data_IF_228973459511
#
_entry.id   IF_228973459511
#
_cell.length_a   1.000
_cell.length_b   1.000
_cell.length_c   1.000
_cell.angle_alpha   90.00
_cell.angle_beta   90.00
_cell.angle_gamma   90.00
#
_symmetry.space_group_name_H-M   'P 1'
#
loop_
_entity.id
_entity.type
_entity.pdbx_description
1 polymer ?
#
# COMPACT_ATOMS: atom_id res chain seq x y z
N UNK A 1 -1.39 -14.74 -18.94
CA UNK A 1 -0.35 -16.43 -19.23
C UNK A 1 0.86 -15.93 -19.89
N UNK A 2 1.69 -15.03 -20.19
CA UNK A 2 2.63 -14.30 -20.46
C UNK A 2 3.82 -13.71 -19.19
N UNK A 3 3.25 -13.34 -18.06
CA UNK A 3 3.67 -12.86 -16.95
C UNK A 3 3.99 -14.07 -16.15
N UNK A 4 3.06 -15.37 -16.06
CA UNK A 4 3.45 -16.75 -15.38
C UNK A 4 4.08 -17.50 -15.83
N UNK A 5 4.20 -17.68 -17.20
CA UNK A 5 5.56 -18.26 -17.74
C UNK A 5 6.58 -17.35 -17.45
N UNK A 6 7.04 -16.18 -17.70
CA UNK A 6 8.12 -15.58 -17.48
C UNK A 6 8.70 -15.90 -16.31
N UNK A 7 7.84 -15.47 -14.79
CA UNK A 7 8.06 -16.03 -14.13
C UNK A 7 8.65 -17.37 -13.41
N UNK A 8 8.12 -18.38 -13.92
CA UNK A 8 8.21 -19.85 -14.12
C UNK A 8 9.99 -20.67 -14.92
N UNK A 9 10.19 -19.70 -15.78
CA UNK A 9 11.45 -19.75 -16.22
C UNK A 9 12.74 -19.43 -14.76
N UNK A 10 12.43 -18.31 -14.13
CA UNK A 10 13.71 -17.52 -13.98
C UNK A 10 13.81 -17.67 -12.25
N UNK A 11 13.28 -18.78 -11.99
CA UNK A 11 12.98 -19.19 -10.40
C UNK A 11 13.82 -20.59 -10.48
N UNK A 12 14.93 -21.29 -11.41
CA UNK A 12 15.53 -21.72 -11.27
C UNK A 12 17.35 -21.80 -11.56
N UNK A 13 17.80 -20.29 -11.20
CA UNK A 13 18.88 -19.86 -10.85
C UNK A 13 19.17 -19.11 -9.85
N UNK A 14 20.10 -19.31 -9.09
CA UNK A 14 20.38 -18.80 -7.49
C UNK A 14 19.80 -17.63 -7.84
N UNK A 15 18.72 -17.70 -6.21
CA UNK A 15 17.56 -16.90 -6.49
C UNK A 15 17.62 -15.66 -5.75
N UNK A 16 17.67 -15.67 -4.84
CA UNK A 16 17.86 -14.17 -3.77
C UNK A 16 18.09 -12.83 -4.02
N UNK A 17 19.06 -12.36 -4.69
CA UNK A 17 20.36 -10.87 -5.18
C UNK A 17 19.26 -11.23 -6.27
N UNK A 18 18.76 -11.75 -6.88
CA UNK A 18 18.35 -11.58 -8.41
C UNK A 18 16.56 -11.22 -8.48
N UNK A 19 15.74 -11.90 -7.20
CA UNK A 19 14.41 -11.65 -6.83
C UNK A 19 14.15 -9.92 -6.49
N UNK A 20 14.61 -10.08 -5.68
CA UNK A 20 14.99 -8.55 -4.80
C UNK A 20 15.20 -7.23 -6.22
N UNK A 21 16.05 -7.38 -6.96
CA UNK A 21 16.21 -6.82 -7.97
C UNK A 21 15.51 -6.72 -9.22
N UNK A 22 14.89 -8.02 -9.45
CA UNK A 22 13.46 -7.78 -10.53
C UNK A 22 12.04 -7.35 -9.75
N UNK A 23 12.27 -7.65 -8.36
CA UNK A 23 11.02 -6.78 -7.60
C UNK A 23 10.99 -5.32 -7.88
N UNK A 24 12.08 -4.66 -7.54
CA UNK A 24 12.69 -3.15 -7.67
C UNK A 24 12.69 -2.86 -8.84
N UNK A 25 12.78 -3.42 -10.01
CA UNK A 25 12.30 -3.14 -11.67
C UNK A 25 11.10 -3.28 -11.51
N UNK A 26 10.26 -4.24 -11.50
CA UNK A 26 8.51 -4.15 -11.28
C UNK A 26 8.23 -3.06 -10.39
N UNK A 27 8.36 -2.73 -9.54
CA UNK A 27 7.58 -1.42 -8.75
C UNK A 27 8.12 -0.52 -9.08
N UNK A 28 9.56 0.05 -10.04
CA UNK A 28 9.63 1.19 -10.67
C UNK A 28 9.26 1.63 -12.22
N UNK A 29 9.20 0.43 -12.81
CA UNK A 29 8.01 0.50 -13.65
C UNK A 29 6.29 0.68 -13.51
N UNK A 30 5.90 0.01 -12.69
CA UNK A 30 4.40 0.50 -11.50
C UNK A 30 4.01 2.11 -11.38
N UNK A 31 5.55 2.33 -10.68
CA UNK A 31 5.33 3.86 -10.20
C UNK A 31 5.64 4.81 -10.98
N UNK A 32 6.68 4.78 -12.20
CA UNK A 32 6.57 5.30 -13.59
C UNK A 32 5.17 5.53 -14.47
N UNK A 33 4.68 4.34 -14.47
CA UNK A 33 3.21 4.16 -15.07
C UNK A 33 2.17 5.34 -14.35
N UNK A 34 1.89 4.77 -12.91
CA UNK A 34 1.38 5.53 -11.91
C UNK A 34 1.67 7.04 -12.09
N UNK A 35 2.77 7.67 -12.31
CA UNK A 35 3.46 9.28 -12.39
C UNK A 35 2.82 9.65 -13.73
N UNK A 36 2.61 8.73 -14.64
CA UNK A 36 2.86 9.19 -16.36
C UNK A 36 0.59 9.32 -16.55
N UNK A 37 0.32 8.28 -15.52
CA UNK A 37 -1.13 8.18 -15.69
C UNK A 37 -1.72 9.55 -14.68
N UNK A 38 -0.79 10.25 -13.44
CA UNK A 38 -1.29 11.15 -12.51
C UNK A 38 -0.74 12.68 -13.87
N UNK A 39 -0.05 12.73 -14.27
CA UNK A 39 0.40 13.66 -15.63
C UNK A 39 -0.37 13.97 -16.68
N UNK A 40 -0.93 12.46 -16.87
CA UNK A 40 -2.11 12.57 -17.71
C UNK A 40 -3.49 13.49 -17.71
N UNK A 41 -3.62 13.00 -16.31
CA UNK A 41 -5.29 13.47 -15.46
C UNK A 41 -5.15 14.98 -15.29
N UNK A 42 -3.81 15.36 -15.52
CA UNK A 42 -3.18 16.92 -15.38
C UNK A 42 -3.82 17.88 -16.48
N UNK A 43 -3.85 17.44 -17.61
CA UNK A 43 -3.88 17.80 -19.21
C UNK A 43 -5.85 17.93 -19.72
N UNK A 44 -6.39 16.90 -18.89
CA UNK A 44 -7.97 17.07 -19.07
C UNK A 44 -8.66 17.87 -18.27
N UNK A 45 -9.74 18.91 -18.79
CA UNK A 45 -10.16 19.86 -18.37
C UNK A 45 -11.39 18.96 -17.26
N UNK A 46 -11.36 19.48 -16.14
CA UNK A 46 -12.26 18.09 -14.64
C UNK A 46 -13.58 17.72 -14.96
N UNK A 47 -13.39 16.86 -15.09
CA UNK A 47 -14.79 16.05 -15.21
C UNK A 47 -15.67 16.40 -13.52
N UNK A 48 -16.25 16.08 -13.50
CA UNK A 48 -17.38 16.12 -12.05
C UNK A 48 -16.41 16.07 -10.94
N UNK A 49 -16.10 16.71 -10.12
CA UNK A 49 -15.25 15.70 -8.80
C UNK A 49 -16.27 15.47 -8.27
N UNK A 50 -15.88 13.67 -8.30
CA UNK A 50 -16.29 12.75 -7.92
C UNK A 50 -16.09 12.67 -6.15
N UNK A 51 -17.07 12.58 -4.82
CA UNK A 51 -16.61 13.21 -3.94
C UNK A 51 -15.34 12.17 -3.84
N UNK A 52 -13.95 12.38 -2.95
CA UNK A 52 -12.80 11.40 -2.88
C UNK A 52 -13.86 10.19 -1.87
N UNK A 53 -13.16 9.32 -2.58
CA UNK A 53 -13.59 7.57 -1.43
C UNK A 53 -13.25 8.22 -0.41
N UNK A 54 -14.35 7.73 0.98
CA UNK A 54 -14.04 7.15 2.55
C UNK A 54 -12.79 6.71 2.15
N UNK A 55 -11.95 6.96 3.57
CA UNK A 55 -11.15 6.38 3.99
C UNK A 55 -11.32 4.56 4.12
N UNK A 56 -11.98 4.57 4.80
CA UNK A 56 -13.22 3.41 4.91
C UNK A 56 -13.14 2.63 3.76
N UNK A 57 -13.96 3.11 2.86
CA UNK A 57 -14.18 2.66 1.27
C UNK A 57 -12.22 2.31 0.65
N UNK A 58 -11.49 3.15 1.04
CA UNK A 58 -9.97 2.90 0.43
C UNK A 58 -9.74 1.73 1.20
N UNK A 59 -9.73 1.48 2.27
CA UNK A 59 -9.29 0.44 3.26
C UNK A 59 -10.01 -1.08 2.77
N UNK A 60 -11.32 -1.05 2.27
CA UNK A 60 -12.09 -2.14 1.47
C UNK A 60 -10.97 -2.52 0.55
N UNK A 61 -10.82 -1.70 -0.53
CA UNK A 61 -10.68 -1.79 -1.63
C UNK A 61 -9.26 -2.48 -1.76
N UNK A 62 -8.53 -2.10 -0.76
CA UNK A 62 -7.12 -2.75 -0.50
C UNK A 62 -6.75 -3.91 0.38
N UNK A 63 -7.46 -4.17 0.92
CA UNK A 63 -7.99 -5.61 1.67
C UNK A 63 -8.59 -6.83 0.15
N UNK A 64 -9.55 -5.70 -0.56
CA UNK A 64 -9.36 -6.91 -1.23
C UNK A 64 -8.67 -7.23 -2.64
N UNK A 65 -7.79 -6.59 -2.70
CA UNK A 65 -6.58 -6.57 -3.54
C UNK A 65 -5.60 -7.21 -2.74
N UNK A 66 -5.47 -7.28 -1.56
CA UNK A 66 -4.55 -7.95 -0.94
C UNK A 66 -5.08 -9.95 -0.72
N UNK A 67 -6.59 -9.66 -0.53
CA UNK A 67 -7.41 -10.73 -0.93
C UNK A 67 -7.23 -11.92 -1.96
N UNK A 68 -7.27 -11.12 -3.08
CA UNK A 68 -6.79 -11.34 -4.26
C UNK A 68 -5.78 -11.98 -4.56
N UNK A 69 -4.35 -11.18 -4.19
CA UNK A 69 -3.18 -12.06 -4.64
C UNK A 69 -3.28 -13.14 -3.80
N UNK A 70 -3.25 -13.29 -2.98
CA UNK A 70 -3.40 -14.46 -1.66
C UNK A 70 -4.24 -15.45 -2.35
N UNK A 71 -5.43 -15.42 -2.37
CA UNK A 71 -5.90 -16.76 -3.34
C UNK A 71 -5.17 -16.69 -4.40
N UNK A 72 -4.73 -15.89 -5.18
CA UNK A 72 -4.19 -16.62 -6.50
C UNK A 72 -2.43 -17.24 -5.99
N UNK A 73 -1.99 -17.21 -4.97
CA UNK A 73 -0.59 -17.51 -4.59
C UNK A 73 -0.58 -19.31 -4.59
N UNK A 74 0.10 -20.25 -4.63
CA UNK A 74 0.12 -21.55 -4.82
C UNK A 74 0.03 -22.00 -3.13
N UNK A 75 -0.23 -23.15 -2.53
CA UNK A 75 0.18 -23.86 -1.38
C UNK A 75 1.86 -23.78 -1.02
N UNK A 76 1.63 -23.35 0.41
CA UNK A 76 3.12 -23.30 0.66
C UNK A 76 3.83 -21.81 0.27
N UNK A 77 2.97 -20.72 -0.19
CA UNK A 77 3.83 -19.84 -0.42
C UNK A 77 3.10 -18.20 1.03
N UNK A 78 4.50 -17.67 1.18
CA UNK A 78 4.36 -16.47 2.14
C UNK A 78 3.69 -15.46 0.91
N UNK A 79 2.87 -14.46 2.21
CA UNK A 79 2.67 -13.28 1.32
C UNK A 79 2.66 -12.25 2.98
N UNK A 80 4.21 -11.45 2.69
CA UNK A 80 4.49 -10.23 3.41
C UNK A 80 3.76 -9.59 2.73
N UNK A 81 2.98 -8.24 3.65
CA UNK A 81 2.25 -7.17 3.58
C UNK A 81 3.06 -6.29 4.72
N UNK A 82 3.81 -5.56 4.34
CA UNK A 82 4.05 -4.28 5.45
C UNK A 82 3.66 -3.00 4.92
N UNK A 83 3.87 -2.39 5.78
CA UNK A 83 3.14 -0.67 5.28
C UNK A 83 4.04 0.16 5.49
N UNK A 84 3.81 1.31 5.08
CA UNK A 84 5.24 2.34 4.88
C UNK A 84 5.01 3.39 5.79
N UNK A 85 5.51 4.02 5.80
CA UNK A 85 5.28 5.41 7.04
C UNK A 85 3.58 5.78 6.94
N UNK A 86 3.06 6.15 8.41
CA UNK A 86 1.97 6.69 8.29
C UNK A 86 1.70 7.75 7.92
N UNK A 87 0.95 8.98 8.47
CA UNK A 87 0.49 9.96 8.39
C UNK A 87 1.26 11.06 8.03
N UNK A 88 2.26 11.26 6.84
CA UNK A 88 3.87 12.23 7.06
C UNK A 88 3.37 13.68 6.98
N UNK A 89 1.85 13.59 6.51
CA UNK A 89 1.55 15.26 5.89
C UNK A 89 0.96 15.62 7.22
N UNK A 90 0.36 14.98 7.72
CA UNK A 90 -0.39 15.55 9.39
C UNK A 90 0.69 15.95 10.17
N UNK A 91 2.02 15.21 10.24
CA UNK A 91 3.23 15.35 10.94
C UNK A 91 3.77 16.71 10.43
N UNK A 92 3.86 16.98 9.40
CA UNK A 92 4.09 18.16 8.42
C UNK A 92 3.55 19.14 9.07
N UNK A 93 2.43 19.22 9.02
CA UNK A 93 1.47 20.38 9.07
C UNK A 93 1.40 21.01 10.40
N UNK A 94 1.75 19.97 11.54
CA UNK A 94 1.68 20.21 12.60
C UNK A 94 3.26 20.56 13.27
N UNK A 95 4.04 20.60 11.85
CA UNK A 95 5.65 20.90 12.59
C UNK A 95 5.96 22.46 11.94
N UNK A 96 4.91 23.04 10.75
CA UNK A 96 4.54 24.11 10.25
C UNK A 96 3.81 24.94 11.22
N UNK A 97 3.02 24.29 11.91
CA UNK A 97 1.96 24.96 12.88
C UNK A 97 2.53 25.10 14.16
N UNK A 98 4.08 24.59 14.68
CA UNK A 98 4.56 24.82 15.08
C UNK A 98 6.14 25.78 15.00
N UNK A 99 6.27 25.84 13.98
CA UNK A 99 6.99 26.92 13.22
C UNK A 99 6.24 28.36 13.52
N UNK A 100 5.17 28.30 13.25
CA UNK A 100 4.27 29.70 12.63
C UNK A 100 4.29 30.35 14.44
N UNK A 101 3.90 29.56 14.99
CA UNK A 101 3.42 29.93 16.47
C UNK A 101 4.74 30.28 17.55
N UNK A 102 5.88 29.85 16.74
CA UNK A 102 7.24 30.06 17.48
C UNK A 102 7.48 31.67 16.94
N UNK A 103 7.43 31.48 15.68
CA UNK A 103 7.47 33.02 15.06
C UNK A 103 6.22 34.54 15.35
N UNK A 104 5.30 33.68 16.24
CA UNK A 104 3.96 34.55 16.15
C UNK A 104 3.68 35.54 15.47
N UNK A 105 3.51 34.45 13.70
CA UNK A 105 2.94 35.09 12.90
C UNK A 105 1.73 34.72 12.91
N UNK A 106 0.96 34.25 13.41
CA UNK A 106 -0.57 33.66 12.81
C UNK A 106 -1.86 34.01 14.36
N UNK A 107 -1.18 34.68 15.00
CA UNK A 107 -1.98 35.32 16.30
C UNK A 107 -2.32 34.72 17.23
N UNK A 108 -1.98 32.95 17.38
CA UNK A 108 -1.78 32.07 17.79
C UNK A 108 -1.72 32.34 19.50
N UNK A 109 -2.06 31.46 20.48
CA UNK A 109 -0.90 31.36 21.45
C UNK A 109 0.28 30.52 21.67
N UNK A 110 1.90 30.65 22.43
CA UNK A 110 2.59 30.17 22.04
C UNK A 110 2.51 28.58 22.38
N UNK A 111 3.17 27.79 21.48
CA UNK A 111 3.19 26.64 21.55
C UNK A 111 3.58 26.01 22.55
N UNK A 112 2.50 25.10 23.43
CA UNK A 112 2.79 24.60 24.58
C UNK A 112 2.89 22.99 24.45
N UNK A 113 3.12 22.29 25.97
CA UNK A 113 3.40 21.22 25.82
C UNK A 113 2.81 20.08 25.57
N UNK A 114 1.56 20.09 25.45
CA UNK A 114 -0.08 19.80 24.97
C UNK A 114 0.17 19.94 23.79
N UNK A 115 0.79 20.71 22.58
CA UNK A 115 0.44 20.65 21.79
C UNK A 115 2.19 19.98 21.13
N UNK A 116 3.32 19.86 21.78
CA UNK A 116 4.36 18.96 21.30
C UNK A 116 3.87 17.93 21.91
N UNK A 117 3.54 17.30 23.11
CA UNK A 117 2.99 15.90 23.13
C UNK A 117 2.25 15.60 22.08
N UNK A 118 1.45 15.91 21.46
CA UNK A 118 0.52 15.96 20.31
C UNK A 118 1.19 15.76 18.85
N UNK A 119 2.41 16.34 18.93
CA UNK A 119 3.31 16.32 17.16
C UNK A 119 3.75 14.82 17.96
N UNK A 120 4.77 15.04 18.70
CA UNK A 120 5.58 14.05 19.42
C UNK A 120 5.13 11.89 19.37
N UNK A 121 3.50 12.37 19.39
CA UNK A 121 2.92 10.93 19.15
C UNK A 121 2.73 10.75 17.91
N UNK A 122 2.53 11.26 16.79
CA UNK A 122 2.20 11.59 15.66
C UNK A 122 3.40 11.27 15.28
N UNK A 123 4.96 11.49 14.96
CA UNK A 123 5.94 11.28 14.63
C UNK A 123 6.24 9.81 15.20
N UNK A 124 5.86 9.28 16.38
CA UNK A 124 6.27 7.93 16.56
C UNK A 124 5.10 7.04 15.97
N UNK A 125 3.78 7.61 16.07
CA UNK A 125 3.10 6.64 15.24
C UNK A 125 3.54 6.33 13.68
N UNK A 126 3.85 7.34 12.85
CA UNK A 126 4.04 7.68 11.48
C UNK A 126 5.55 7.23 11.27
N UNK A 127 6.58 6.61 12.21
CA UNK A 127 7.16 5.90 12.22
C UNK A 127 7.20 4.42 12.70
N UNK A 128 6.33 3.70 13.49
CA UNK A 128 6.13 2.88 13.32
C UNK A 128 5.21 2.04 11.79
N UNK A 129 5.77 1.03 11.28
CA UNK A 129 5.31 -0.25 10.25
C UNK A 129 4.64 -1.42 11.22
N UNK A 130 3.36 -1.50 10.08
CA UNK A 130 2.84 -2.68 10.40
C UNK A 130 3.53 -3.62 9.68
N UNK A 131 3.70 -4.89 9.99
CA UNK A 131 4.01 -6.36 9.08
C UNK A 131 3.19 -7.34 9.22
N UNK A 132 2.16 -7.98 7.69
CA UNK A 132 1.44 -8.99 8.42
C UNK A 132 2.17 -10.21 7.16
N UNK A 133 2.21 -11.13 7.78
CA UNK A 133 2.85 -12.40 7.39
C UNK A 133 1.85 -13.42 7.50
N UNK A 134 1.58 -14.32 6.09
CA UNK A 134 0.34 -15.47 5.96
C UNK A 134 1.48 -16.54 5.16
N UNK A 135 1.16 -17.67 5.85
CA UNK A 135 1.36 -18.91 4.76
C UNK A 135 0.60 -19.22 4.28
N UNK A 136 -0.05 -19.32 2.85
CA UNK A 136 -1.07 -20.48 1.94
C UNK A 136 -1.14 -21.56 2.59
N UNK A 137 -2.12 -22.10 3.68
CA UNK A 137 -1.85 -23.30 3.75
C UNK A 137 -3.16 -24.47 3.18
N UNK A 138 -2.74 -25.84 2.83
CA UNK A 138 -3.75 -26.72 2.18
C UNK A 138 -5.01 -26.34 2.07
N UNK A 139 -5.53 -25.94 3.75
CA UNK A 139 -7.14 -25.48 4.17
C UNK A 139 -7.57 -24.94 3.38
N UNK A 140 -6.32 -23.22 2.97
CA UNK A 140 -6.77 -22.50 2.43
C UNK A 140 -7.19 -22.60 0.79
N UNK A 141 -6.87 -23.50 0.06
CA UNK A 141 -7.74 -23.81 -1.25
C UNK A 141 -8.76 -24.17 -0.94
N UNK A 142 -9.83 -23.95 -1.02
CA UNK A 142 -11.33 -24.17 -1.34
C UNK A 142 -11.32 -24.80 -2.56
N UNK A 143 -11.20 -26.05 -2.98
CA UNK A 143 -11.54 -26.62 -3.91
C UNK A 143 -12.74 -25.93 -4.64
N UNK A 144 -13.34 -24.91 -6.31
CA UNK A 144 -14.36 -24.77 -6.52
C UNK A 144 -15.19 -26.06 -6.19
N UNK A 145 -16.41 -26.46 -5.88
CA UNK A 145 -17.06 -27.59 -5.98
C UNK A 145 -17.08 -27.89 -7.58
N UNK A 146 -16.49 -28.99 -8.07
CA UNK A 146 -16.63 -29.82 -9.33
C UNK A 146 -18.00 -30.13 -9.42
N UNK A 147 -18.95 -29.57 -10.34
CA UNK A 147 -19.98 -29.67 -10.50
C UNK A 147 -20.42 -31.24 -11.23
N UNK A 148 -20.92 -32.51 -10.60
CA UNK A 148 -20.61 -33.93 -11.05
C UNK A 148 -21.60 -33.62 -12.42
N UNK A 149 -20.85 -33.58 -13.56
CA UNK A 149 -22.07 -33.52 -14.40
C UNK A 149 -22.57 -35.26 -14.59
N UNK A 150 -23.81 -34.96 -14.31
CA UNK A 150 -24.69 -36.00 -14.21
C UNK A 150 -24.97 -36.97 -15.64
N UNK A 151 -23.95 -37.69 -16.20
CA UNK A 151 -24.45 -38.59 -17.00
C UNK A 151 -25.67 -39.74 -16.64
N UNK A 152 -27.02 -39.38 -16.97
CA UNK A 152 -27.37 -40.89 -17.68
C UNK A 152 -27.25 -41.35 -18.20
#
# INVERSE_FOLDING_TARGET
>A
AEVAAAAGREARKGGVDMVWAHCCQVAAAHEARAQAARQAKSLVPSEPQVAPPTLERTLQDAVAHVRTVYNALPTNAMLIVATGQGDTAEVRRLQEEKWKRLQGIDGRPPWDEQSEAALMKQVYRVRQALCYVAVKSDADVSVPAVAKDGKK
#
